data_IF_849595677407
#
_entry.id   IF_849595677407
#
_cell.length_a   1.000
_cell.length_b   1.000
_cell.length_c   1.000
_cell.angle_alpha   90.00
_cell.angle_beta   90.00
_cell.angle_gamma   90.00
#
_symmetry.space_group_name_H-M   'P 1'
#
loop_
_entity.id
_entity.type
_entity.pdbx_description
1 polymer ?
#
# COMPACT_ATOMS: atom_id res chain seq x y z
N UNK A 1 -15.68 -14.35 3.30
CA UNK A 1 -14.16 -14.07 2.52
C UNK A 1 -14.25 -12.81 1.83
N UNK A 2 -13.59 -11.95 2.56
CA UNK A 2 -13.23 -10.32 1.51
C UNK A 2 -12.49 -10.83 0.23
N UNK A 3 -13.34 -9.78 -0.41
CA UNK A 3 -12.27 -9.80 -2.02
C UNK A 3 -11.07 -8.80 -2.38
N UNK A 4 -10.22 -9.37 -2.61
CA UNK A 4 -9.08 -8.80 -2.15
C UNK A 4 -9.24 -7.43 -2.96
N UNK A 5 -8.55 -6.20 -2.67
CA UNK A 5 -8.10 -4.52 -3.21
C UNK A 5 -7.62 -4.69 -4.65
N UNK A 6 -8.55 -3.67 -5.76
CA UNK A 6 -7.74 -3.57 -7.00
C UNK A 6 -7.26 -2.32 -7.72
N UNK A 7 -6.42 -2.34 -8.24
CA UNK A 7 -6.04 -1.27 -8.28
C UNK A 7 -7.07 -0.30 -9.07
N UNK A 8 -7.32 0.64 -8.96
CA UNK A 8 -8.40 1.66 -8.69
C UNK A 8 -9.33 1.89 -8.20
N UNK A 9 -9.25 1.15 -6.80
CA UNK A 9 -10.44 0.41 -6.02
C UNK A 9 -9.96 2.27 -5.10
N UNK A 10 -10.94 2.62 -4.48
CA UNK A 10 -11.23 3.95 -3.76
C UNK A 10 -11.66 3.43 -2.40
N UNK A 11 -11.14 4.43 -1.26
CA UNK A 11 -11.32 4.10 0.00
C UNK A 11 -11.41 5.56 0.80
N UNK A 12 -11.89 5.59 1.75
CA UNK A 12 -11.48 6.95 2.61
C UNK A 12 -10.84 6.33 3.87
N UNK A 13 -9.67 7.59 4.10
CA UNK A 13 -9.01 7.28 5.10
C UNK A 13 -8.16 8.47 5.80
N UNK A 14 -7.43 8.40 6.84
CA UNK A 14 -7.06 9.71 7.62
C UNK A 14 -5.23 9.94 7.07
N UNK A 15 -5.51 10.97 6.42
CA UNK A 15 -4.12 11.43 6.13
C UNK A 15 -3.53 12.30 7.27
N UNK A 16 -2.50 11.64 7.38
CA UNK A 16 -1.67 12.73 8.59
C UNK A 16 -0.83 13.89 8.25
N UNK A 17 -0.97 13.77 6.91
CA UNK A 17 0.00 14.73 6.04
C UNK A 17 -1.18 15.66 5.78
N UNK A 18 -2.16 15.38 5.32
CA UNK A 18 -3.16 16.63 4.70
C UNK A 18 -4.39 16.78 5.81
N UNK A 19 -4.08 15.97 7.34
CA UNK A 19 -4.62 16.41 8.65
C UNK A 19 -5.88 15.75 8.27
N UNK A 20 -6.58 15.39 7.71
CA UNK A 20 -7.70 15.17 8.07
C UNK A 20 -8.32 13.61 7.00
N UNK A 21 -9.54 13.35 6.48
CA UNK A 21 -9.94 12.42 6.04
C UNK A 21 -10.16 12.89 4.96
N UNK A 22 -9.20 11.99 3.76
CA UNK A 22 -8.87 12.19 2.29
C UNK A 22 -9.89 10.62 1.54
N UNK A 23 -10.25 10.65 0.21
CA UNK A 23 -10.43 9.78 -0.56
C UNK A 23 -8.95 9.35 -0.90
N UNK A 24 -8.59 7.81 -0.66
CA UNK A 24 -7.64 7.30 -1.26
C UNK A 24 -7.35 5.93 -2.11
N UNK A 25 -6.75 5.60 -3.01
CA UNK A 25 -6.88 4.63 -3.72
C UNK A 25 -5.76 3.96 -3.68
N UNK A 26 -6.26 2.97 -4.32
CA UNK A 26 -5.24 1.27 -4.52
C UNK A 26 -4.51 1.74 -5.66
N UNK A 27 -3.32 1.52 -5.39
CA UNK A 27 -2.40 1.82 -6.73
C UNK A 27 -1.41 0.65 -6.82
N UNK A 28 -0.42 0.40 -7.81
CA UNK A 28 0.66 -0.60 -7.79
C UNK A 28 1.48 0.47 -7.68
N UNK A 29 2.62 -0.23 -7.00
CA UNK A 29 4.04 0.74 -6.96
C UNK A 29 5.25 -0.45 -6.49
N UNK A 30 6.40 0.05 -6.48
CA UNK A 30 7.27 -0.87 -6.13
C UNK A 30 7.31 -0.33 -4.89
N UNK A 31 7.93 -1.24 -3.79
CA UNK A 31 8.54 -1.00 -2.34
C UNK A 31 9.30 -1.23 -2.59
N UNK A 32 10.34 -0.65 -1.50
CA UNK A 32 11.76 -0.87 -0.92
C UNK A 32 11.57 -1.27 0.29
N UNK A 33 12.32 -2.47 0.57
CA UNK A 33 12.21 -3.26 2.18
C UNK A 33 13.80 -3.09 2.33
N UNK A 34 14.19 -2.01 3.21
CA UNK A 34 15.71 -1.94 3.37
C UNK A 34 15.97 -2.56 4.45
N UNK A 35 15.35 -3.55 5.05
CA UNK A 35 16.24 -4.48 5.89
C UNK A 35 16.29 -5.69 4.98
N UNK A 36 16.33 -6.01 3.61
CA UNK A 36 16.56 -7.23 2.56
C UNK A 36 17.42 -6.42 1.78
N UNK A 37 17.27 -5.05 1.47
CA UNK A 37 17.10 -4.02 -0.03
C UNK A 37 16.64 -4.29 -1.23
N UNK A 38 15.75 -5.70 -1.01
CA UNK A 38 14.92 -5.91 -2.30
C UNK A 38 14.02 -4.45 -2.72
N UNK A 39 13.92 -4.29 -3.87
CA UNK A 39 12.23 -3.80 -4.48
C UNK A 39 11.60 -5.03 -4.82
N UNK A 40 10.52 -4.50 -4.60
CA UNK A 40 8.86 -5.42 -4.43
C UNK A 40 8.22 -4.59 -5.70
N UNK A 41 8.35 -5.18 -6.83
CA UNK A 41 7.25 -4.43 -8.04
C UNK A 41 5.59 -5.27 -7.66
N UNK A 42 4.79 -4.15 -8.38
CA UNK A 42 3.39 -4.38 -7.98
C UNK A 42 3.13 -4.55 -7.02
N UNK A 43 3.36 -3.95 -5.94
CA UNK A 43 2.45 -4.25 -4.99
C UNK A 43 1.60 -3.34 -4.12
N UNK A 44 0.34 -3.73 -4.29
CA UNK A 44 -1.10 -2.66 -3.91
C UNK A 44 -0.80 -2.18 -2.81
N UNK A 45 -0.87 -0.41 -3.02
CA UNK A 45 -0.81 0.41 -1.66
C UNK A 45 -1.63 1.45 -2.14
N UNK A 46 -2.25 2.20 -0.64
CA UNK A 46 -2.79 2.48 -1.03
C UNK A 46 -2.89 4.14 -0.57
N UNK A 47 -3.18 5.02 -1.23
CA UNK A 47 -2.25 6.44 -1.16
C UNK A 47 -3.25 7.20 -1.02
N UNK A 48 -2.63 8.33 -0.56
CA UNK A 48 -3.59 9.78 -0.44
C UNK A 48 -3.59 10.59 -2.37
N UNK A 49 -4.76 10.75 -2.17
CA UNK A 49 -5.46 11.25 -3.32
C UNK A 49 -4.99 12.66 -3.23
N UNK A 50 -4.56 13.43 -2.78
CA UNK A 50 -4.31 14.89 -2.80
C UNK A 50 -2.21 14.95 -2.83
N UNK A 51 -1.98 14.44 -1.58
CA UNK A 51 -0.70 14.09 -1.38
C UNK A 51 0.28 13.16 -1.74
N UNK A 52 -0.40 12.12 -2.63
CA UNK A 52 0.20 10.91 -3.35
C UNK A 52 1.20 9.74 -2.12
N UNK A 53 0.60 10.03 -1.06
CA UNK A 53 1.88 9.59 0.11
C UNK A 53 0.77 8.03 0.53
N UNK A 54 1.80 6.90 0.67
CA UNK A 54 1.63 5.59 1.51
C UNK A 54 0.35 6.30 2.20
N UNK A 55 -0.52 5.72 2.54
CA UNK A 55 -1.59 5.58 3.84
C UNK A 55 -1.22 4.26 3.90
N UNK A 56 -1.83 3.32 3.76
CA UNK A 56 -1.85 1.97 4.69
C UNK A 56 -0.96 1.06 3.00
N UNK A 57 -1.48 -0.40 3.96
CA UNK A 57 -1.03 -1.45 2.89
C UNK A 57 -2.67 -2.65 3.12
N UNK A 58 -2.65 -2.97 2.33
CA UNK A 58 -3.82 -4.16 2.19
C UNK A 58 -3.13 -4.87 2.78
N UNK A 59 -3.99 -6.14 3.44
CA UNK A 59 -3.56 -7.63 4.14
C UNK A 59 -2.75 -8.05 3.27
N UNK A 60 -3.35 -8.21 1.82
CA UNK A 60 -2.62 -8.89 0.79
C UNK A 60 -1.14 -8.58 0.31
N UNK A 61 -1.17 -7.50 0.60
CA UNK A 61 0.51 -6.53 0.38
C UNK A 61 1.23 -6.76 1.51
N UNK A 62 0.56 -6.91 2.73
CA UNK A 62 1.43 -7.06 3.44
C UNK A 62 2.21 -8.38 3.90
N UNK A 63 1.34 -9.65 3.32
CA UNK A 63 1.31 -10.96 3.32
C UNK A 63 2.51 -11.24 2.39
N UNK A 64 2.22 -10.74 1.34
CA UNK A 64 3.27 -10.72 0.30
C UNK A 64 4.59 -10.51 0.69
N UNK A 65 4.60 -9.00 1.04
CA UNK A 65 6.42 -8.23 1.76
C UNK A 65 7.04 -9.61 2.87
N UNK A 66 5.84 -10.00 4.13
CA UNK A 66 6.54 -10.64 4.85
C UNK A 66 6.72 -11.86 4.03
N UNK A 67 6.74 -12.60 3.21
CA UNK A 67 6.85 -13.88 2.74
C UNK A 67 7.99 -13.63 1.99
N UNK A 68 8.21 -12.61 1.03
CA UNK A 68 9.26 -12.08 0.51
C UNK A 68 10.72 -11.70 1.65
N UNK A 69 10.42 -11.06 2.85
CA UNK A 69 11.31 -10.70 3.39
C UNK A 69 11.69 -11.80 4.49
N UNK A 70 10.95 -13.12 4.44
CA UNK A 70 11.37 -13.95 5.17
C UNK A 70 12.35 -14.74 4.48
N UNK A 71 11.86 -14.92 3.08
CA UNK A 71 12.98 -15.99 2.16
C UNK A 71 14.05 -14.93 1.79
N UNK A 72 14.08 -13.84 1.84
CA UNK A 72 15.41 -12.99 1.76
C UNK A 72 16.38 -12.29 3.31
#
# INVERSE_FOLDING_TARGET
>A
MEAPWKNGDTASAHCPHCGGLVTSTYVRRSVFLPRTRLRVRDVLVNVCSICEGVLTLPRQSMAQLREIGIKA
#
